data_IF_413894980106
#
_entry.id   IF_413894980106
#
_cell.length_a   1.000
_cell.length_b   1.000
_cell.length_c   1.000
_cell.angle_alpha   90.00
_cell.angle_beta   90.00
_cell.angle_gamma   90.00
#
_symmetry.space_group_name_H-M   'P 1'
#
loop_
_entity.id
_entity.type
_entity.pdbx_description
1 polymer ?
#
# COMPACT_ATOMS: atom_id res chain seq x y z
N UNK A 1 -0.67 9.00 -4.43
CA UNK A 1 -1.32 8.26 -2.76
C UNK A 1 -0.33 7.59 -2.08
N UNK A 2 -0.09 6.39 -2.69
CA UNK A 2 0.84 5.54 -1.66
C UNK A 2 1.89 6.08 -1.26
N UNK A 3 2.28 6.59 -1.63
CA UNK A 3 4.03 7.28 -1.10
C UNK A 3 3.45 8.61 -0.07
N UNK A 4 2.47 9.20 -0.15
CA UNK A 4 2.22 10.22 0.57
C UNK A 4 1.45 9.41 2.19
N UNK A 5 0.68 8.72 1.58
CA UNK A 5 -0.11 7.54 3.11
C UNK A 5 1.43 7.37 3.94
N UNK A 6 2.46 6.22 2.92
CA UNK A 6 3.49 5.69 3.53
C UNK A 6 4.42 7.22 4.49
N UNK A 7 4.23 8.21 3.84
CA UNK A 7 5.37 9.22 4.23
C UNK A 7 4.69 9.85 5.96
N UNK A 8 3.45 10.20 5.81
CA UNK A 8 2.05 10.47 7.02
C UNK A 8 2.52 9.07 7.95
N UNK A 9 2.10 8.03 7.77
CA UNK A 9 2.19 6.68 8.05
C UNK A 9 3.88 7.05 9.04
N UNK A 10 4.75 7.31 8.34
CA UNK A 10 6.23 7.34 8.99
C UNK A 10 6.14 8.67 10.03
N UNK A 11 5.83 9.96 9.79
CA UNK A 11 5.44 11.04 10.89
C UNK A 11 4.87 10.08 12.00
N UNK A 12 3.83 9.18 12.05
CA UNK A 12 2.87 9.28 12.72
C UNK A 12 3.95 8.18 13.47
N UNK A 13 4.94 7.54 13.40
CA UNK A 13 5.46 6.22 14.06
C UNK A 13 6.71 7.18 14.45
N UNK A 14 7.35 7.88 13.63
CA UNK A 14 8.05 9.12 14.70
C UNK A 14 7.89 10.14 15.67
N UNK A 15 6.33 10.43 15.76
CA UNK A 15 5.95 10.98 17.08
C UNK A 15 5.78 9.91 18.39
N UNK A 16 5.19 8.64 18.16
CA UNK A 16 5.46 7.67 18.77
C UNK A 16 6.61 7.85 19.43
N UNK A 17 7.86 7.18 18.77
CA UNK A 17 8.97 6.84 19.16
C UNK A 17 9.75 8.10 19.88
N UNK A 18 9.34 9.60 19.41
CA UNK A 18 10.04 10.42 20.28
C UNK A 18 9.47 10.38 21.37
N UNK A 19 7.90 10.78 21.82
CA UNK A 19 7.00 10.51 22.88
C UNK A 19 7.26 9.31 24.32
N UNK A 20 8.25 8.42 23.41
CA UNK A 20 8.57 7.31 24.47
C UNK A 20 7.50 6.19 24.60
N UNK A 21 6.37 6.18 23.37
CA UNK A 21 5.40 5.64 23.10
C UNK A 21 5.19 3.89 22.12
N UNK A 22 5.81 3.10 22.81
CA UNK A 22 6.27 1.46 22.33
C UNK A 22 4.77 0.90 21.76
N UNK A 23 4.90 0.06 21.12
CA UNK A 23 3.58 -0.74 21.02
C UNK A 23 3.58 -0.99 19.91
N UNK A 24 3.64 -0.16 18.46
CA UNK A 24 3.27 0.34 17.34
C UNK A 24 3.64 -0.16 16.58
N UNK A 25 3.11 -0.74 15.10
CA UNK A 25 2.94 -1.15 13.95
C UNK A 25 2.69 -0.39 12.64
N UNK A 26 3.48 -0.40 11.83
CA UNK A 26 2.86 0.63 10.63
C UNK A 26 2.39 -0.67 9.68
N UNK A 27 2.90 -1.96 9.21
CA UNK A 27 2.46 -2.80 8.05
C UNK A 27 2.43 -4.16 8.86
N UNK A 28 1.66 -5.41 8.22
CA UNK A 28 2.44 -6.45 8.76
C UNK A 28 1.78 -6.90 10.22
N UNK A 29 1.11 -5.59 11.24
CA UNK A 29 0.42 -6.00 12.46
C UNK A 29 -0.52 -6.32 12.51
N UNK A 30 -1.86 -6.18 11.33
CA UNK A 30 -3.09 -6.64 11.68
C UNK A 30 -3.33 -6.57 9.76
N UNK A 31 -4.16 -7.53 9.26
CA UNK A 31 -4.87 -7.59 8.32
C UNK A 31 -5.90 -6.82 8.01
N UNK A 32 -6.04 -5.20 6.63
CA UNK A 32 -7.36 -4.73 6.84
C UNK A 32 -7.98 -5.11 5.33
N UNK A 33 -9.11 -4.80 5.19
CA UNK A 33 -10.21 -5.79 4.35
C UNK A 33 -10.16 -4.03 3.10
N UNK A 34 -9.71 -3.99 2.44
CA UNK A 34 -10.23 -2.73 1.25
C UNK A 34 -11.07 -3.16 0.48
N UNK A 35 -11.86 -4.41 0.60
CA UNK A 35 -13.04 -4.33 -0.53
C UNK A 35 -14.20 -3.89 -0.95
N UNK A 36 -14.04 -3.08 0.53
CA UNK A 36 -15.65 -2.02 0.18
C UNK A 36 -15.19 -0.55 -0.25
N UNK A 37 -15.14 -0.11 -1.18
CA UNK A 37 -14.95 0.89 -1.67
C UNK A 37 -15.41 2.12 -1.56
N UNK A 38 -17.14 2.04 -0.53
CA UNK A 38 -17.43 3.00 -0.06
C UNK A 38 -17.51 3.18 1.45
N UNK A 39 -16.42 3.02 1.96
CA UNK A 39 -15.76 3.10 3.12
C UNK A 39 -15.01 4.15 3.18
N UNK A 40 -15.22 5.24 4.37
CA UNK A 40 -14.53 6.32 4.50
C UNK A 40 -12.80 6.37 4.35
N UNK A 41 -12.03 5.47 4.65
CA UNK A 41 -10.71 5.00 4.27
C UNK A 41 -10.67 4.62 2.67
N UNK A 42 -11.49 3.93 2.18
CA UNK A 42 -11.09 3.13 0.95
C UNK A 42 -11.44 4.19 0.00
N UNK A 43 -12.29 4.94 -0.25
CA UNK A 43 -13.09 5.69 -0.96
C UNK A 43 -12.16 6.61 -1.53
N UNK A 44 -11.30 7.50 0.08
CA UNK A 44 -10.12 8.32 -0.66
C UNK A 44 -9.23 7.83 -1.33
N UNK A 45 -9.03 6.57 -1.97
CA UNK A 45 -7.50 6.58 -2.91
C UNK A 45 -8.02 6.57 -4.29
N UNK A 46 -9.56 6.12 -4.49
CA UNK A 46 -10.43 6.80 -5.81
C UNK A 46 -10.22 8.05 -6.31
N UNK A 47 -10.04 9.10 -5.23
CA UNK A 47 -10.39 10.74 -5.32
C UNK A 47 -8.92 11.07 -5.15
N UNK A 48 -8.01 10.93 -4.99
CA UNK A 48 -6.48 10.95 -5.04
C UNK A 48 -6.51 11.70 -3.84
N UNK A 49 -6.99 11.16 -2.41
CA UNK A 49 -6.87 11.65 -1.31
C UNK A 49 -6.01 10.28 -0.84
N UNK A 50 -5.28 11.06 0.50
CA UNK A 50 -4.70 10.33 1.40
C UNK A 50 -5.92 9.96 2.22
N UNK A 51 -6.44 8.15 2.84
CA UNK A 51 -6.85 7.98 3.31
C UNK A 51 -5.87 6.32 4.81
N UNK A 52 -6.12 6.89 5.76
CA UNK A 52 -5.36 6.53 6.73
C UNK A 52 -6.18 5.68 7.66
N UNK A 53 -6.08 4.47 8.36
CA UNK A 53 -6.37 3.61 9.10
C UNK A 53 -5.57 3.82 10.23
N UNK A 54 -5.99 3.83 11.63
CA UNK A 54 -5.11 3.64 12.60
C UNK A 54 -6.05 3.19 13.35
N UNK A 55 -5.85 1.73 14.05
CA UNK A 55 -6.24 0.93 14.98
C UNK A 55 -5.55 0.87 16.35
N UNK A 56 -6.52 1.11 17.27
CA UNK A 56 -5.91 0.99 18.71
C UNK A 56 -7.06 0.36 19.94
N UNK A 57 -5.91 -0.12 21.06
CA UNK A 57 -6.93 -1.17 21.93
C UNK A 57 -8.08 0.05 22.34
N UNK A 58 -9.39 -0.73 21.87
CA UNK A 58 -10.55 0.72 22.33
C UNK A 58 -11.31 0.12 23.01
N UNK A 59 -11.20 -0.89 24.43
CA UNK A 59 -11.53 -0.94 25.13
C UNK A 59 -12.12 -0.41 26.40
N UNK A 60 -13.60 0.23 26.89
CA UNK A 60 -13.88 1.10 28.05
C UNK A 60 -13.01 0.37 29.19
N UNK A 61 -13.04 -0.58 29.54
CA UNK A 61 -12.60 -1.55 30.16
C UNK A 61 -11.06 -1.76 30.69
N UNK A 62 -10.33 -1.62 31.85
CA UNK A 62 -8.75 -2.19 31.57
C UNK A 62 -8.57 -3.56 30.91
N UNK A 63 -7.64 -3.28 30.37
CA UNK A 63 -6.98 -4.77 29.56
C UNK A 63 -6.07 -4.76 29.95
N UNK A 64 -5.29 -6.23 29.75
CA UNK A 64 -3.65 -6.60 29.95
C UNK A 64 -3.02 -6.68 28.32
N UNK A 65 -1.34 -6.03 28.39
CA UNK A 65 -0.81 -6.44 27.20
C UNK A 65 0.04 -7.31 28.11
N UNK A 66 -0.55 -8.82 27.36
CA UNK A 66 0.34 -9.74 28.18
C UNK A 66 1.53 -9.95 27.99
N UNK A 67 2.12 -10.95 28.21
CA UNK A 67 3.62 -11.07 27.91
C UNK A 67 4.27 -12.32 26.98
N UNK A 68 3.86 -11.75 25.96
CA UNK A 68 4.26 -13.03 24.84
C UNK A 68 5.76 -12.68 24.63
N UNK A 69 6.82 -13.64 24.03
CA UNK A 69 8.30 -13.06 24.14
C UNK A 69 8.81 -12.72 23.08
N UNK A 70 8.04 -13.72 22.07
CA UNK A 70 8.47 -13.19 20.53
C UNK A 70 7.65 -11.97 20.16
N UNK A 71 7.15 -11.13 20.71
CA UNK A 71 6.57 -10.40 20.22
C UNK A 71 7.36 -9.17 21.32
N UNK A 72 8.16 -9.48 22.25
CA UNK A 72 9.50 -8.40 22.90
C UNK A 72 9.91 -8.21 22.06
N UNK A 73 11.00 -8.76 21.20
CA UNK A 73 12.12 -9.16 19.84
C UNK A 73 11.34 -7.72 19.28
N UNK A 74 12.68 -7.04 19.43
CA UNK A 74 12.25 -5.74 17.81
C UNK A 74 12.24 -6.40 16.42
N UNK A 75 11.70 -5.78 15.55
CA UNK A 75 11.70 -6.38 14.24
C UNK A 75 10.82 -5.39 13.38
N UNK A 76 10.96 -4.99 11.92
CA UNK A 76 10.55 -4.26 11.04
C UNK A 76 9.30 -4.19 10.93
N UNK A 77 8.45 -4.95 11.97
CA UNK A 77 6.88 -4.53 11.89
C UNK A 77 6.60 -3.77 13.15
N UNK A 78 7.78 -4.52 14.27
CA UNK A 78 7.38 -3.87 15.70
C UNK A 78 8.94 -3.39 15.94
N UNK A 79 9.42 -2.19 15.47
CA UNK A 79 10.70 -1.60 16.14
C UNK A 79 10.81 -1.09 17.26
N UNK A 80 9.52 -1.00 18.31
CA UNK A 80 9.61 -0.83 19.36
C UNK A 80 8.87 -1.29 19.92
N UNK A 81 8.83 -2.75 20.45
CA UNK A 81 7.81 -3.39 21.59
C UNK A 81 7.30 -2.75 22.46
N UNK A 82 6.23 -3.05 23.27
CA UNK A 82 6.43 -2.82 24.41
C UNK A 82 5.83 -3.85 25.26
N UNK A 83 6.17 -3.46 26.64
CA UNK A 83 6.42 -4.28 27.83
C UNK A 83 5.37 -4.76 28.10
N UNK A 84 5.12 -5.94 28.90
CA UNK A 84 3.76 -6.41 29.54
C UNK A 84 3.07 -5.65 30.67
N UNK A 85 1.70 -4.41 30.70
CA UNK A 85 1.37 -3.70 31.21
C UNK A 85 -0.23 -4.02 31.27
N UNK A 86 -0.86 -3.08 32.92
CA UNK A 86 -2.03 -2.83 31.96
C UNK A 86 -2.33 -1.57 31.85
N UNK A 87 -3.29 -1.82 30.19
CA UNK A 87 -3.87 -0.80 29.51
C UNK A 87 -5.06 -0.06 29.79
N UNK A 88 -5.12 1.02 29.90
CA UNK A 88 -6.06 1.86 30.25
C UNK A 88 -6.61 2.42 29.48
N UNK A 89 -8.31 3.00 28.87
CA UNK A 89 -8.68 3.94 28.03
C UNK A 89 -7.86 5.10 27.40
N UNK A 90 -7.27 5.53 28.83
CA UNK A 90 -6.41 6.84 29.00
C UNK A 90 -5.02 6.52 28.09
N UNK A 91 -4.52 5.73 28.21
CA UNK A 91 -3.68 5.49 27.06
C UNK A 91 -3.82 5.67 25.70
N UNK A 92 -4.97 5.02 25.22
CA UNK A 92 -5.47 5.03 23.97
C UNK A 92 -5.53 6.31 23.44
N UNK A 93 -6.14 7.45 24.46
CA UNK A 93 -7.03 8.59 24.17
C UNK A 93 -5.05 9.29 24.04
N UNK A 94 -4.30 9.23 25.00
CA UNK A 94 -3.20 9.94 24.52
C UNK A 94 -2.22 9.22 23.25
N UNK A 95 -2.25 8.21 22.86
CA UNK A 95 -1.42 7.78 21.77
C UNK A 95 -2.44 8.33 20.16
N UNK A 96 -3.47 8.42 20.88
CA UNK A 96 -4.32 8.89 19.52
C UNK A 96 -4.51 10.80 19.24
N UNK A 97 -4.26 11.30 19.92
CA UNK A 97 -4.11 12.36 20.14
C UNK A 97 -2.09 12.63 19.77
N UNK A 98 -1.65 12.13 19.64
CA UNK A 98 -0.04 12.09 19.49
C UNK A 98 0.17 11.98 18.16
N UNK A 99 -0.97 11.04 17.81
CA UNK A 99 -0.70 10.48 15.85
C UNK A 99 -1.55 11.76 15.18
N UNK A 100 -2.59 12.09 15.79
CA UNK A 100 -3.06 13.10 15.17
C UNK A 100 -2.52 14.16 15.06
N UNK A 101 -1.62 14.82 16.06
CA UNK A 101 -0.86 15.94 15.71
C UNK A 101 0.59 15.93 15.17
N UNK A 102 0.87 14.73 14.62
CA UNK A 102 1.58 14.22 13.68
C UNK A 102 1.23 14.54 12.53
N UNK A 103 0.04 13.84 12.31
CA UNK A 103 -0.70 14.05 10.73
C UNK A 103 -0.75 15.96 10.42
N UNK A 104 -1.58 16.41 11.43
CA UNK A 104 -1.51 18.01 11.48
C UNK A 104 -0.07 18.76 11.16
N UNK A 105 1.00 18.55 11.66
CA UNK A 105 2.58 18.91 11.79
C UNK A 105 3.23 18.41 10.02
N UNK A 106 2.60 17.50 9.92
CA UNK A 106 3.32 16.97 8.69
C UNK A 106 2.18 18.01 7.61
N UNK A 107 0.99 17.97 7.72
CA UNK A 107 0.66 18.74 6.54
C UNK A 107 1.01 20.31 6.88
N UNK A 108 1.20 21.19 7.62
CA UNK A 108 1.55 22.16 7.77
C UNK A 108 2.95 22.28 7.32
N UNK A 109 3.81 21.60 7.88
CA UNK A 109 5.75 21.17 7.23
C UNK A 109 5.57 21.40 5.57
N UNK A 110 4.45 20.69 5.12
CA UNK A 110 4.04 19.93 3.49
C UNK A 110 3.50 20.72 2.81
N UNK A 111 2.58 21.86 2.93
CA UNK A 111 1.25 22.26 2.66
C UNK A 111 1.12 22.74 1.59
N UNK A 112 2.64 23.20 0.87
CA UNK A 112 2.53 23.55 0.05
C UNK A 112 3.09 22.35 -1.12
N UNK A 113 3.52 21.06 -1.05
CA UNK A 113 3.57 20.15 -1.64
C UNK A 113 2.35 19.17 -1.80
N UNK A 114 1.76 19.26 -0.42
CA UNK A 114 0.50 18.83 -0.13
C UNK A 114 -0.54 19.32 -1.38
N UNK A 115 -0.85 20.69 -1.90
CA UNK A 115 -1.84 21.59 -2.47
C UNK A 115 -1.27 21.61 -3.69
N UNK A 116 0.01 21.21 -4.24
CA UNK A 116 0.59 21.08 -5.72
C UNK A 116 0.52 20.04 -5.95
N UNK A 117 0.37 19.14 -4.96
CA UNK A 117 0.03 17.17 -5.44
C UNK A 117 -1.36 17.09 -5.72
N UNK A 118 -2.32 17.73 -5.25
CA UNK A 118 -3.71 17.80 -5.31
C UNK A 118 -4.29 18.38 -6.55
N UNK A 119 -3.05 19.48 -6.96
CA UNK A 119 -3.56 20.17 -8.52
C UNK A 119 -3.21 19.21 -9.25
N UNK A 120 -1.88 19.07 -9.24
CA UNK A 120 -1.22 17.70 -10.69
C UNK A 120 -1.69 16.31 -10.55
N UNK A 121 -1.97 16.19 -9.54
CA UNK A 121 -3.05 14.44 -9.40
C UNK A 121 -4.45 14.99 -10.51
N UNK A 122 -5.25 16.00 -10.11
CA UNK A 122 -5.97 15.91 -10.58
C UNK A 122 -5.93 16.66 -12.28
N UNK A 123 -4.63 17.47 -12.34
CA UNK A 123 -4.61 17.34 -14.00
C UNK A 123 -3.98 16.03 -14.84
N UNK A 124 -3.42 15.21 -14.39
CA UNK A 124 -3.13 14.14 -14.45
C UNK A 124 -4.34 12.73 -14.85
N UNK A 125 -5.12 12.91 -13.83
CA UNK A 125 -6.68 12.30 -14.20
C UNK A 125 -7.16 12.64 -15.24
N UNK A 126 -7.26 13.84 -15.04
CA UNK A 126 -8.18 14.92 -16.90
C UNK A 126 -7.63 13.98 -18.02
N UNK A 127 -5.92 14.07 -17.93
CA UNK A 127 -5.42 13.96 -18.68
C UNK A 127 -5.49 12.23 -19.16
N UNK A 128 -4.79 11.36 -18.18
CA UNK A 128 -5.11 9.97 -18.76
C UNK A 128 -6.52 9.46 -18.55
N UNK A 129 -7.68 10.34 -18.85
CA UNK A 129 -8.83 9.88 -18.79
C UNK A 129 -9.27 9.74 -20.55
N UNK A 130 -8.43 10.64 -21.46
CA UNK A 130 -8.25 10.80 -22.66
C UNK A 130 -7.02 9.84 -23.50
N UNK A 131 -6.53 9.28 -22.58
CA UNK A 131 -5.27 8.14 -23.15
C UNK A 131 -5.48 7.08 -22.64
N UNK A 132 -5.04 5.72 -23.61
CA UNK A 132 -4.69 4.70 -23.37
C UNK A 132 -3.09 4.39 -22.38
N UNK A 133 -3.79 3.88 -21.16
CA UNK A 133 -2.39 3.93 -19.69
C UNK A 133 -1.58 2.75 -20.04
N UNK A 134 -0.29 2.77 -19.95
CA UNK A 134 0.60 1.80 -19.17
C UNK A 134 -0.09 0.26 -18.51
N UNK A 135 -1.00 0.49 -17.65
CA UNK A 135 -1.26 0.22 -17.02
C UNK A 135 -1.27 -1.66 -17.19
N UNK A 136 -1.32 -2.63 -17.02
CA UNK A 136 -1.76 -3.59 -17.85
C UNK A 136 -2.77 -4.55 -16.92
N UNK A 137 -4.04 -4.22 -17.06
CA UNK A 137 -4.73 -5.25 -16.50
C UNK A 137 -5.06 -6.72 -16.86
N UNK A 138 -5.89 -7.62 -16.19
CA UNK A 138 -5.90 -8.46 -16.28
C UNK A 138 -6.16 -9.27 -17.57
N UNK A 139 -7.12 -8.77 -18.22
CA UNK A 139 -7.36 -9.19 -19.73
C UNK A 139 -6.16 -9.05 -20.63
N UNK A 140 -5.40 -8.13 -20.23
CA UNK A 140 -3.98 -8.11 -21.90
C UNK A 140 -3.14 -8.75 -20.87
N UNK A 141 -2.78 -9.25 -19.30
CA UNK A 141 -2.24 -10.29 -19.11
C UNK A 141 -2.08 -11.57 -19.20
N UNK A 142 -3.39 -11.99 -19.47
CA UNK A 142 -4.02 -13.64 -19.50
C UNK A 142 -3.76 -13.54 -20.89
N UNK A 143 -3.67 -12.36 -22.92
CA UNK A 143 -3.90 -12.56 -23.80
C UNK A 143 -2.28 -12.65 -23.74
N UNK A 144 -1.78 -12.19 -23.55
CA UNK A 144 -0.23 -12.29 -23.94
C UNK A 144 0.35 -13.75 -23.18
N UNK A 145 0.26 -13.94 -22.37
CA UNK A 145 0.31 -15.45 -21.75
C UNK A 145 0.02 -16.51 -22.52
N UNK A 146 -1.56 -16.45 -23.14
CA UNK A 146 -2.01 -17.48 -23.53
C UNK A 146 -1.11 -17.37 -25.19
N UNK A 147 -0.99 -15.75 -25.81
CA UNK A 147 -0.46 -16.22 -26.73
C UNK A 147 0.97 -16.74 -26.66
N UNK A 148 1.60 -16.62 -25.96
CA UNK A 148 2.52 -17.47 -25.73
C UNK A 148 2.90 -18.45 -25.35
N UNK A 149 1.55 -19.23 -24.76
CA UNK A 149 1.84 -20.66 -24.70
C UNK A 149 1.43 -21.18 -25.86
N UNK A 150 0.81 -20.80 -26.88
CA UNK A 150 0.39 -21.20 -28.01
C UNK A 150 1.56 -21.23 -28.90
N UNK A 151 2.67 -20.35 -28.96
CA UNK A 151 4.02 -20.54 -29.38
C UNK A 151 5.25 -21.16 -28.65
N UNK A 152 5.13 -21.67 -27.59
CA UNK A 152 5.73 -22.47 -26.85
C UNK A 152 6.53 -23.99 -27.93
N UNK A 153 7.36 -24.17 -27.91
CA UNK A 153 7.65 -25.73 -28.44
C UNK A 153 7.69 -26.20 -27.29
N UNK A 154 7.41 -27.71 -27.42
CA UNK A 154 6.71 -28.98 -26.29
C UNK A 154 7.87 -28.84 -25.00
N UNK A 155 8.78 -28.11 -25.13
CA UNK A 155 10.35 -28.09 -23.77
C UNK A 155 10.33 -26.40 -23.98
N UNK A 156 10.50 -26.14 -22.67
CA UNK A 156 11.03 -24.57 -22.76
C UNK A 156 12.31 -24.85 -22.21
N UNK A 157 12.92 -24.03 -23.27
CA UNK A 157 14.29 -24.20 -23.05
C UNK A 157 15.04 -22.86 -21.89
N UNK A 158 14.92 -23.56 -20.64
CA UNK A 158 15.28 -22.59 -19.32
C UNK A 158 16.82 -21.78 -19.83
N UNK A 159 16.24 -21.45 -20.33
CA UNK A 159 18.02 -19.83 -20.74
C UNK A 159 18.32 -19.92 -19.24
N UNK A 160 19.75 -20.28 -19.24
CA UNK A 160 20.66 -20.94 -18.14
C UNK A 160 21.34 -19.46 -17.81
N UNK A 161 20.81 -18.00 -18.28
CA UNK A 161 21.27 -16.92 -17.91
C UNK A 161 20.30 -16.30 -16.77
N UNK A 162 19.43 -16.39 -16.40
CA UNK A 162 18.79 -15.93 -15.53
C UNK A 162 19.23 -16.14 -13.93
N UNK A 163 19.48 -15.87 -13.26
CA UNK A 163 19.73 -15.97 -12.02
C UNK A 163 18.92 -16.70 -11.13
N UNK A 164 18.71 -17.92 -11.20
CA UNK A 164 17.54 -18.41 -9.90
C UNK A 164 17.89 -18.09 -8.57
N UNK A 165 18.89 -17.05 -8.14
CA UNK A 165 18.95 -16.73 -6.74
C UNK A 165 17.99 -15.69 -6.91
N UNK A 166 16.27 -15.42 -7.39
CA UNK A 166 15.11 -14.63 -7.16
C UNK A 166 14.09 -15.11 -7.02
N UNK A 167 14.61 -16.49 -6.55
CA UNK A 167 13.55 -17.30 -6.07
C UNK A 167 12.05 -17.66 -6.68
N UNK A 168 11.83 -16.93 -7.42
CA UNK A 168 10.37 -17.13 -8.48
C UNK A 168 10.71 -17.25 -9.69
N UNK A 169 9.84 -18.91 -9.74
CA UNK A 169 9.85 -19.21 -11.09
C UNK A 169 8.79 -18.08 -12.00
N UNK A 170 9.35 -17.28 -12.58
CA UNK A 170 8.65 -16.25 -12.85
C UNK A 170 9.22 -16.68 -14.92
N UNK A 171 7.89 -17.14 -16.04
CA UNK A 171 8.18 -17.35 -17.41
C UNK A 171 8.71 -15.79 -17.60
N UNK A 172 9.45 -15.66 -18.18
CA UNK A 172 9.84 -14.86 -18.71
C UNK A 172 9.49 -14.54 -20.20
N UNK A 173 8.25 -13.71 -20.65
CA UNK A 173 7.84 -13.39 -21.82
C UNK A 173 8.48 -12.49 -22.88
N UNK A 174 9.09 -12.89 -23.96
CA UNK A 174 9.84 -12.01 -24.81
C UNK A 174 9.17 -10.54 -25.16
N UNK A 175 9.87 -10.03 -25.20
CA UNK A 175 9.36 -8.64 -25.55
C UNK A 175 7.84 -8.27 -26.76
N UNK A 176 8.57 -9.06 -27.99
CA UNK A 176 7.57 -8.81 -28.99
C UNK A 176 6.47 -9.86 -28.80
N UNK A 177 5.80 -10.33 -27.93
CA UNK A 177 4.69 -10.60 -27.43
C UNK A 177 3.77 -9.35 -26.87
N UNK A 178 4.37 -8.78 -26.13
CA UNK A 178 4.12 -7.43 -24.91
C UNK A 178 2.91 -6.83 -26.09
N UNK A 179 4.12 -5.95 -27.41
CA UNK A 179 4.18 -5.00 -28.51
C UNK A 179 2.86 -5.58 -28.97
N UNK A 180 2.91 -6.78 -29.86
CA UNK A 180 1.77 -7.12 -30.55
C UNK A 180 0.73 -7.05 -29.93
N UNK A 181 0.15 -7.41 -28.57
CA UNK A 181 -1.06 -7.53 -27.74
C UNK A 181 -1.25 -5.77 -27.36
N UNK A 182 -0.67 -5.12 -26.71
CA UNK A 182 -0.52 -3.36 -26.40
C UNK A 182 -1.06 -2.45 -27.63
N UNK A 183 -0.41 -3.16 -28.65
CA UNK A 183 -0.84 -2.43 -29.97
C UNK A 183 -2.21 -3.10 -30.53
N UNK A 184 -3.08 -3.83 -29.49
CA UNK A 184 -4.25 -4.69 -30.23
C UNK A 184 -5.41 -3.61 -29.77
N UNK A 185 -6.23 -2.93 -30.90
CA UNK A 185 -7.15 -2.02 -30.29
C UNK A 185 -8.22 -3.16 -29.48
N UNK A 186 -8.58 -4.00 -29.99
CA UNK A 186 -9.69 -4.80 -29.24
C UNK A 186 -9.53 -5.61 -27.98
N UNK A 187 -8.04 -5.05 -27.30
CA UNK A 187 -7.69 -5.05 -26.08
C UNK A 187 -7.39 -3.93 -25.45
N UNK A 188 -8.21 -2.36 -26.02
CA UNK A 188 -7.83 -1.41 -25.22
C UNK A 188 -8.51 -1.34 -24.27
N UNK A 189 -7.81 -0.53 -22.44
CA UNK A 189 -8.64 -0.45 -21.77
C UNK A 189 -9.92 0.30 -21.98
N UNK A 190 -11.01 0.18 -21.15
CA UNK A 190 -11.84 0.81 -20.78
C UNK A 190 -11.90 2.04 -20.54
N UNK A 191 -12.92 3.45 -21.32
CA UNK A 191 -12.61 4.30 -21.02
C UNK A 191 -13.21 5.49 -19.74
N UNK A 192 -14.18 4.25 -19.59
CA UNK A 192 -15.50 4.55 -18.85
C UNK A 192 -16.16 3.37 -18.36
N UNK A 193 -16.90 3.52 -17.38
CA UNK A 193 -17.48 2.19 -16.40
C UNK A 193 -18.89 2.93 -16.62
N UNK A 194 -19.79 2.10 -16.86
CA UNK A 194 -21.11 2.52 -16.74
C UNK A 194 -21.69 1.46 -15.17
#
# INVERSE_FOLDING_TARGET
VMTSLDAVGAAMINRLNAEGKPGFTQRAGSPYSTWYNGGLRTTTYFHNMVGLLTEIIGSPTPSTIPLVPSRLIPSSANPYPITPRRWFFRNSIDYSISINYAVLMYATRHRDELLYNIYKMGRNSIEKGGTDTWTQYPKRSDAITELYKKELPAKPTTDASTPESWGRNTTMIPLKYYDSIFKNPALRDARAYI
#
